data_IF_878582007567
#
_entry.id   IF_878582007567
#
_cell.length_a   1.000
_cell.length_b   1.000
_cell.length_c   1.000
_cell.angle_alpha   90.00
_cell.angle_beta   90.00
_cell.angle_gamma   90.00
#
_symmetry.space_group_name_H-M   'P 1'
#
loop_
_entity.id
_entity.type
_entity.pdbx_description
1 polymer ?
#
# COMPACT_ATOMS: atom_id res chain seq x y z
N UNK A 1 -9.85 35.30 16.00
CA UNK A 1 -8.82 35.64 15.96
C UNK A 1 -7.76 34.71 16.13
N UNK A 2 -6.66 34.31 14.92
CA UNK A 2 -6.40 33.22 15.12
C UNK A 2 -4.83 33.73 15.78
N UNK A 3 -4.24 33.15 16.99
CA UNK A 3 -2.57 33.38 17.08
C UNK A 3 -2.13 32.51 16.94
N UNK A 4 -0.92 33.28 16.16
CA UNK A 4 0.50 33.05 15.51
C UNK A 4 1.55 31.88 16.34
N UNK A 5 1.53 30.98 15.61
CA UNK A 5 2.61 30.42 17.07
C UNK A 5 4.08 31.22 16.31
N UNK A 6 4.60 31.63 17.96
CA UNK A 6 5.75 31.82 17.84
C UNK A 6 7.23 31.57 18.40
N UNK A 7 8.11 30.68 18.19
CA UNK A 7 9.24 30.00 19.14
C UNK A 7 10.67 30.78 18.49
N UNK A 8 11.14 31.75 19.40
CA UNK A 8 12.10 32.49 19.79
C UNK A 8 12.76 32.50 21.16
N UNK A 9 14.48 31.55 21.15
CA UNK A 9 14.95 32.00 22.24
C UNK A 9 14.87 30.77 23.27
N UNK A 10 14.05 29.91 22.76
CA UNK A 10 13.47 28.92 24.05
C UNK A 10 14.96 27.53 24.13
N UNK A 11 14.97 27.10 25.23
CA UNK A 11 15.86 25.74 25.28
C UNK A 11 14.65 24.75 24.82
N UNK A 12 15.66 24.23 23.93
CA UNK A 12 15.33 22.31 23.18
C UNK A 12 16.28 21.36 23.28
N UNK A 13 17.27 22.01 24.04
CA UNK A 13 18.42 21.42 23.94
C UNK A 13 18.40 19.96 24.37
N UNK A 14 16.99 19.23 24.77
CA UNK A 14 16.67 18.20 24.73
C UNK A 14 15.09 17.28 23.50
N UNK A 15 15.02 18.38 23.33
CA UNK A 15 13.57 17.92 22.18
C UNK A 15 14.25 17.11 21.25
N UNK A 16 13.68 15.75 20.98
CA UNK A 16 13.29 15.36 19.90
C UNK A 16 12.50 14.88 19.10
N UNK A 17 11.24 15.02 19.37
CA UNK A 17 10.61 15.12 18.01
C UNK A 17 9.71 16.36 17.98
N UNK A 18 8.91 16.97 17.31
CA UNK A 18 8.20 18.09 17.10
C UNK A 18 6.88 18.40 16.44
N UNK A 19 5.93 18.17 16.64
CA UNK A 19 4.95 17.96 15.65
C UNK A 19 4.29 19.41 16.24
N UNK A 20 4.10 20.61 15.09
CA UNK A 20 3.57 21.66 15.49
C UNK A 20 2.10 21.76 14.67
N UNK A 21 1.47 22.15 14.92
CA UNK A 21 -0.35 22.21 14.49
C UNK A 21 -0.57 23.81 15.28
N UNK A 22 -0.78 23.93 13.72
CA UNK A 22 -1.20 26.12 14.34
C UNK A 22 -2.56 25.79 13.52
N UNK A 23 -3.72 26.21 14.73
CA UNK A 23 -5.00 26.56 14.19
C UNK A 23 -5.16 28.02 13.44
N UNK A 24 -3.89 28.43 13.70
CA UNK A 24 -3.75 30.45 13.14
C UNK A 24 -2.73 29.96 11.74
N UNK A 25 -2.70 31.55 11.50
CA UNK A 25 -1.93 31.85 10.04
C UNK A 25 -1.09 31.31 10.13
N UNK A 26 0.08 31.46 10.76
CA UNK A 26 1.50 31.38 10.84
C UNK A 26 2.06 31.00 11.93
N UNK A 27 3.06 29.75 11.55
CA UNK A 27 4.09 29.20 12.19
C UNK A 27 5.19 29.56 12.20
N UNK A 28 6.50 30.56 13.24
CA UNK A 28 7.24 31.47 13.10
C UNK A 28 8.53 30.69 14.09
N UNK A 29 9.55 30.09 14.08
CA UNK A 29 10.39 29.27 14.54
C UNK A 29 11.78 30.49 13.98
N UNK A 30 12.42 31.04 15.37
CA UNK A 30 13.62 32.35 14.80
C UNK A 30 14.57 32.02 16.24
N UNK A 31 16.10 32.10 15.37
CA UNK A 31 17.20 32.07 15.93
C UNK A 31 16.75 31.24 17.09
N UNK A 32 17.06 29.31 16.62
CA UNK A 32 16.36 28.87 17.37
C UNK A 32 17.85 27.53 16.74
N UNK A 33 18.30 26.91 17.80
CA UNK A 33 18.93 25.72 17.61
C UNK A 33 18.22 24.23 18.15
N UNK A 34 18.06 23.18 17.82
CA UNK A 34 17.15 21.85 18.18
C UNK A 34 18.45 20.96 17.76
N UNK A 35 19.43 20.81 19.04
CA UNK A 35 20.11 19.61 18.60
C UNK A 35 20.18 18.20 18.81
N UNK A 36 19.07 17.75 18.88
CA UNK A 36 18.65 16.53 19.46
C UNK A 36 17.56 16.04 18.52
N UNK A 37 16.98 16.70 18.23
CA UNK A 37 15.65 16.63 16.95
C UNK A 37 15.81 15.98 15.94
N UNK A 38 14.96 15.01 15.84
CA UNK A 38 15.41 13.47 14.67
C UNK A 38 13.85 14.11 13.68
N UNK A 39 12.72 14.11 14.14
CA UNK A 39 11.78 14.51 12.97
C UNK A 39 10.99 15.32 13.36
N UNK A 40 10.52 16.38 12.43
CA UNK A 40 9.35 17.65 12.85
C UNK A 40 8.23 17.31 11.24
N UNK A 41 7.56 17.66 12.64
CA UNK A 41 6.20 18.34 11.28
C UNK A 41 5.72 19.58 11.78
N UNK A 42 5.22 20.34 10.32
CA UNK A 42 4.85 21.49 11.08
C UNK A 42 3.54 21.64 10.10
N UNK A 43 2.38 22.19 10.65
CA UNK A 43 1.41 21.82 9.60
C UNK A 43 0.60 23.39 10.07
N UNK A 44 0.57 24.31 9.71
CA UNK A 44 -0.67 25.25 9.96
C UNK A 44 -2.12 24.08 9.93
N UNK A 45 -3.34 24.15 10.56
CA UNK A 45 -4.23 23.49 10.40
C UNK A 45 -5.20 24.02 9.83
N UNK A 46 -5.58 25.63 9.47
CA UNK A 46 -6.31 25.93 8.51
C UNK A 46 -5.50 26.20 6.99
N UNK A 47 -6.09 25.56 5.92
CA UNK A 47 -5.51 25.86 4.24
C UNK A 47 -6.46 26.78 4.30
N UNK A 48 -6.17 28.29 4.59
CA UNK A 48 -6.75 29.56 4.07
C UNK A 48 -5.48 30.70 3.89
N UNK A 49 -5.62 31.25 2.99
CA UNK A 49 -5.51 32.72 2.81
C UNK A 49 -4.41 33.03 3.52
N UNK A 50 -3.04 32.79 3.84
CA UNK A 50 -2.41 33.04 5.26
C UNK A 50 -1.34 32.07 6.16
N UNK A 51 -2.10 31.32 5.45
CA UNK A 51 -1.29 30.50 6.47
C UNK A 51 0.61 29.72 5.85
N UNK A 52 1.33 30.03 6.80
CA UNK A 52 3.13 30.04 6.49
C UNK A 52 3.52 29.44 7.63
N UNK A 53 4.70 29.18 6.70
CA UNK A 53 5.89 28.65 7.66
C UNK A 53 7.11 29.13 7.71
N UNK A 54 7.56 29.94 8.56
CA UNK A 54 8.65 30.99 8.91
C UNK A 54 9.93 30.12 9.25
N UNK A 55 11.09 29.72 8.96
CA UNK A 55 12.60 29.28 9.50
C UNK A 55 13.05 30.65 9.11
N UNK A 56 13.67 31.01 10.22
CA UNK A 56 15.13 31.86 9.93
C UNK A 56 15.75 31.73 11.21
N UNK A 57 17.26 31.54 10.66
CA UNK A 57 18.23 31.10 11.52
C UNK A 57 18.30 29.92 12.07
N UNK A 58 17.33 29.59 11.73
CA UNK A 58 17.33 27.76 12.55
C UNK A 58 18.59 26.84 12.26
N UNK A 59 18.66 26.06 13.27
CA UNK A 59 19.62 25.25 12.97
C UNK A 59 19.19 23.61 13.38
N UNK A 60 19.08 22.49 12.60
CA UNK A 60 18.14 21.08 13.15
C UNK A 60 19.80 20.08 12.71
N UNK A 61 20.92 19.92 13.59
CA UNK A 61 22.11 19.08 13.16
C UNK A 61 21.74 17.64 12.91
N UNK A 62 20.82 17.21 13.36
CA UNK A 62 20.09 15.93 13.74
C UNK A 62 18.91 15.44 12.78
N UNK A 63 18.38 16.63 12.26
CA UNK A 63 16.68 16.42 11.76
C UNK A 63 16.84 15.18 10.28
N UNK A 64 16.42 14.10 10.50
CA UNK A 64 16.11 12.91 9.78
C UNK A 64 15.15 13.19 8.33
N UNK A 65 13.71 13.70 9.52
CA UNK A 65 12.95 13.73 8.51
C UNK A 65 11.92 15.13 9.02
N UNK A 66 11.56 15.88 7.95
CA UNK A 66 10.33 17.14 7.89
C UNK A 66 9.53 17.03 7.05
N UNK A 67 8.58 17.23 7.83
CA UNK A 67 7.37 17.03 7.19
C UNK A 67 6.97 19.11 6.81
N UNK A 68 6.55 19.93 5.89
CA UNK A 68 6.19 20.83 5.97
C UNK A 68 4.43 20.96 5.11
N UNK A 69 3.88 21.38 5.48
CA UNK A 69 2.60 21.57 4.95
C UNK A 69 1.93 23.40 4.88
N UNK A 70 2.21 23.62 4.29
CA UNK A 70 2.10 25.45 4.05
C UNK A 70 1.10 25.76 2.82
N UNK A 71 0.31 26.85 3.19
CA UNK A 71 -0.10 28.01 2.28
C UNK A 71 1.47 28.52 1.52
N UNK A 72 2.17 29.16 2.06
CA UNK A 72 3.38 29.80 1.88
C UNK A 72 4.61 29.57 2.98
N UNK A 73 5.87 29.49 2.51
CA UNK A 73 6.94 28.62 3.21
C UNK A 73 8.30 29.91 2.92
N UNK A 74 8.61 30.49 4.26
CA UNK A 74 10.38 30.90 3.77
C UNK A 74 10.95 30.89 4.94
N UNK A 75 12.24 30.38 4.27
CA UNK A 75 13.53 29.49 4.63
C UNK A 75 14.83 30.70 4.93
N UNK A 76 14.97 31.07 5.51
CA UNK A 76 16.19 31.60 5.42
C UNK A 76 17.42 31.46 6.60
N UNK A 77 18.50 31.19 5.74
CA UNK A 77 19.32 30.96 6.63
C UNK A 77 19.44 29.54 7.52
N UNK A 78 18.75 28.67 7.47
CA UNK A 78 18.44 27.04 8.20
C UNK A 78 19.32 26.36 7.47
N UNK A 79 19.70 25.67 8.21
CA UNK A 79 20.63 24.35 8.68
C UNK A 79 20.17 22.79 8.63
N UNK A 80 20.39 22.14 7.95
CA UNK A 80 19.82 20.74 8.78
C UNK A 80 19.96 19.55 8.22
N UNK A 81 21.96 19.44 7.96
CA UNK A 81 22.75 18.54 7.05
C UNK A 81 22.43 17.48 6.95
N UNK A 82 21.72 17.09 7.80
CA UNK A 82 21.42 15.51 8.12
C UNK A 82 19.96 15.42 7.55
N UNK A 83 18.92 15.83 6.87
CA UNK A 83 17.96 16.20 6.93
C UNK A 83 17.97 14.49 5.33
N UNK A 84 17.30 13.68 5.60
CA UNK A 84 17.67 12.37 5.16
C UNK A 84 15.70 12.50 3.90
N UNK A 85 14.66 12.86 4.71
CA UNK A 85 13.32 13.10 4.13
C UNK A 85 12.77 14.28 4.18
N UNK A 86 12.31 14.45 3.10
CA UNK A 86 11.43 15.62 3.26
C UNK A 86 10.01 15.57 2.30
N UNK A 87 8.98 16.03 3.33
CA UNK A 87 7.73 15.93 2.83
C UNK A 87 7.03 17.49 2.53
N UNK A 88 6.74 17.72 1.43
CA UNK A 88 6.37 19.10 1.10
C UNK A 88 5.12 19.27 0.65
N UNK A 89 3.90 19.58 1.53
CA UNK A 89 2.86 20.33 1.05
C UNK A 89 2.92 21.47 0.54
N UNK A 90 3.31 22.69 -0.03
CA UNK A 90 3.33 24.19 -0.15
C UNK A 90 2.71 24.42 -1.48
N UNK A 91 1.53 25.16 -0.97
CA UNK A 91 1.06 25.91 -2.11
C UNK A 91 1.16 27.08 -2.95
N UNK A 92 1.86 27.35 -2.51
CA UNK A 92 2.64 28.73 -3.16
C UNK A 92 4.13 29.10 -3.02
N UNK A 93 4.87 29.31 -4.23
CA UNK A 93 6.01 29.78 -4.54
C UNK A 93 6.63 30.28 -3.28
N UNK A 94 7.94 29.93 -3.31
CA UNK A 94 8.63 30.27 -1.80
C UNK A 94 9.52 31.40 -2.47
N UNK A 95 9.18 32.81 -2.50
CA UNK A 95 9.64 33.96 -2.85
C UNK A 95 10.67 34.39 -1.41
N UNK A 96 12.07 34.65 -1.82
CA UNK A 96 12.76 34.72 -0.85
C UNK A 96 13.88 33.66 -0.51
N UNK A 97 12.78 32.50 -0.33
CA UNK A 97 13.17 31.25 0.44
C UNK A 97 14.97 30.65 -0.46
N UNK A 98 16.18 30.50 0.76
CA UNK A 98 17.34 29.65 0.49
C UNK A 98 16.93 28.09 -0.04
N UNK A 99 16.99 28.14 -1.39
CA UNK A 99 16.61 26.77 -2.44
C UNK A 99 17.78 25.98 -1.28
N UNK A 100 18.58 26.24 -0.77
CA UNK A 100 19.24 25.30 -1.23
C UNK A 100 19.64 24.40 0.58
N UNK A 101 18.90 24.63 1.56
CA UNK A 101 18.25 23.72 2.37
C UNK A 101 17.27 22.38 1.83
N UNK A 102 16.68 22.69 0.38
CA UNK A 102 16.10 21.78 0.10
C UNK A 102 16.94 20.41 -0.96
N UNK A 103 18.26 20.81 -1.02
CA UNK A 103 19.12 20.41 -2.01
C UNK A 103 19.92 19.05 -1.26
N UNK A 104 19.75 18.82 0.24
CA UNK A 104 19.92 17.78 1.18
C UNK A 104 19.59 16.85 0.89
N UNK A 105 18.43 16.46 0.88
CA UNK A 105 17.52 15.09 0.74
C UNK A 105 17.91 14.34 0.15
N UNK A 106 17.96 12.63 -0.05
CA UNK A 106 17.50 11.73 -1.31
C UNK A 106 16.35 11.33 -1.25
N UNK A 107 15.19 12.13 -0.32
CA UNK A 107 14.16 11.23 -0.59
C UNK A 107 12.80 12.56 -0.24
N UNK A 108 11.51 12.84 -1.43
CA UNK A 108 11.42 14.11 -1.56
C UNK A 108 10.21 13.35 -1.92
N UNK A 109 9.36 14.45 -1.34
CA UNK A 109 7.86 14.49 -1.38
C UNK A 109 6.89 15.63 -1.84
N UNK A 110 6.53 15.48 -2.72
CA UNK A 110 5.62 17.18 -3.09
C UNK A 110 4.63 17.02 -3.65
N UNK A 111 4.03 17.73 -2.98
CA UNK A 111 2.23 17.22 -3.75
C UNK A 111 1.62 18.93 -4.69
N UNK A 112 1.97 19.86 -4.15
CA UNK A 112 2.16 21.40 -5.31
C UNK A 112 3.06 21.95 -6.34
N UNK A 113 2.93 22.89 -6.65
CA UNK A 113 4.21 23.72 -7.80
C UNK A 113 5.44 22.42 -7.77
N UNK A 114 4.70 21.29 -8.54
CA UNK A 114 5.76 20.42 -8.31
C UNK A 114 6.86 21.38 -9.70
N UNK A 115 6.74 21.79 -10.32
CA UNK A 115 7.50 22.17 -11.69
C UNK A 115 8.10 22.96 -11.38
N UNK A 116 7.69 24.24 -10.53
CA UNK A 116 8.74 25.54 -10.35
C UNK A 116 9.32 25.06 -8.95
N UNK A 117 9.04 24.28 -8.23
CA UNK A 117 10.03 23.58 -7.27
C UNK A 117 11.37 23.31 -7.63
N UNK A 118 11.07 21.58 -7.96
CA UNK A 118 11.95 21.10 -8.75
C UNK A 118 13.29 21.97 -10.08
N UNK A 119 12.79 23.00 -10.57
CA UNK A 119 13.81 24.20 -11.16
C UNK A 119 14.60 24.47 -10.16
N UNK A 120 14.48 24.63 -9.01
CA UNK A 120 14.96 25.84 -8.12
C UNK A 120 15.85 24.48 -6.90
N UNK A 121 15.83 23.75 -7.08
CA UNK A 121 16.70 22.82 -6.31
C UNK A 121 17.64 21.59 -7.42
N UNK A 122 18.69 21.25 -6.27
CA UNK A 122 20.00 20.01 -7.02
C UNK A 122 19.08 19.03 -6.75
N UNK A 123 19.16 18.07 -7.90
CA UNK A 123 18.21 16.43 -7.70
C UNK A 123 19.28 15.90 -8.27
N UNK A 124 20.62 15.85 -7.98
CA UNK A 124 21.21 15.01 -8.87
C UNK A 124 21.56 13.65 -7.28
N UNK A 125 21.15 14.53 -6.10
CA UNK A 125 21.58 13.46 -4.67
C UNK A 125 20.39 12.72 -4.75
N UNK A 126 19.03 13.24 -5.12
CA UNK A 126 17.70 12.51 -5.05
C UNK A 126 17.92 10.94 -5.61
N UNK A 127 17.52 9.77 -4.33
CA UNK A 127 17.33 8.90 -4.72
C UNK A 127 15.36 8.34 -4.63
N UNK A 128 14.58 8.91 -4.14
CA UNK A 128 13.37 8.99 -4.06
C UNK A 128 12.79 9.89 -4.66
N UNK A 129 11.47 10.12 -5.37
CA UNK A 129 11.21 11.02 -5.83
C UNK A 129 9.30 10.52 -5.64
N UNK A 130 8.39 11.44 -4.91
CA UNK A 130 7.18 11.03 -5.31
C UNK A 130 6.54 12.41 -5.60
N UNK A 131 5.83 12.88 -6.54
CA UNK A 131 5.08 14.09 -6.76
C UNK A 131 3.37 13.58 -7.28
N UNK A 132 2.56 14.44 -6.56
CA UNK A 132 1.47 14.90 -7.44
C UNK A 132 1.08 15.98 -8.81
N UNK A 133 0.70 15.45 -9.52
CA UNK A 133 1.42 16.28 -10.99
C UNK A 133 -0.69 17.05 -10.88
N UNK A 134 -1.00 18.03 -10.53
CA UNK A 134 -1.82 19.16 -11.03
C UNK A 134 -1.87 19.60 -12.35
N UNK A 135 -3.16 20.26 -12.92
CA UNK A 135 -3.77 20.82 -13.92
C UNK A 135 -2.18 21.89 -14.21
N UNK A 136 -2.12 22.77 -13.28
CA UNK A 136 -0.84 24.07 -13.18
C UNK A 136 0.45 23.41 -13.29
N UNK A 137 0.65 22.28 -13.33
CA UNK A 137 2.22 22.10 -13.23
C UNK A 137 2.67 21.83 -15.25
N UNK A 138 2.27 22.28 -15.89
CA UNK A 138 1.58 23.09 -16.87
C UNK A 138 3.53 22.13 -17.45
N UNK A 139 4.40 21.53 -18.46
CA UNK A 139 5.32 21.60 -18.84
C UNK A 139 6.16 20.53 -18.03
N UNK A 140 5.78 19.55 -16.77
CA UNK A 140 6.46 18.63 -16.27
C UNK A 140 7.36 17.44 -17.42
N UNK A 141 6.75 17.38 -18.27
CA UNK A 141 7.49 16.67 -19.41
C UNK A 141 8.55 17.45 -19.83
N UNK A 142 8.44 18.39 -20.15
CA UNK A 142 10.03 18.69 -20.39
C UNK A 142 10.71 19.10 -19.36
N UNK A 143 10.38 19.71 -18.29
CA UNK A 143 11.24 20.25 -17.33
C UNK A 143 12.17 18.65 -16.47
N UNK A 144 11.40 17.80 -16.53
CA UNK A 144 11.81 16.37 -16.02
C UNK A 144 12.76 15.99 -16.61
N UNK A 145 12.72 15.99 -18.37
CA UNK A 145 13.54 15.54 -19.76
C UNK A 145 15.51 16.23 -19.18
N UNK A 146 15.13 17.75 -18.85
CA UNK A 146 16.55 18.65 -18.11
C UNK A 146 16.81 18.48 -17.02
N UNK A 147 16.67 17.24 -16.16
CA UNK A 147 16.51 17.14 -14.91
C UNK A 147 17.89 16.09 -14.81
N UNK A 148 18.83 16.35 -14.52
CA UNK A 148 19.83 14.60 -13.69
C UNK A 148 19.15 13.93 -12.96
N UNK A 149 18.01 13.28 -13.25
CA UNK A 149 17.44 11.88 -12.41
C UNK A 149 18.81 11.06 -12.42
N UNK A 150 20.21 11.02 -12.54
CA UNK A 150 20.83 9.50 -12.61
C UNK A 150 21.01 8.92 -11.61
N UNK A 151 20.62 9.41 -10.48
CA UNK A 151 20.89 8.78 -9.16
C UNK A 151 19.02 8.57 -8.45
N UNK A 152 18.25 8.44 -9.30
CA UNK A 152 16.81 7.86 -8.37
C UNK A 152 16.50 6.35 -9.00
N UNK A 153 16.12 6.00 -7.74
CA UNK A 153 15.63 5.13 -7.95
C UNK A 153 14.39 4.38 -7.56
N UNK A 154 13.46 5.41 -7.39
CA UNK A 154 12.18 5.35 -6.88
C UNK A 154 11.66 5.97 -7.31
N UNK A 155 10.41 6.66 -8.12
CA UNK A 155 9.77 7.40 -8.71
C UNK A 155 8.78 6.98 -8.20
N UNK A 156 7.57 7.64 -7.70
CA UNK A 156 6.21 7.47 -7.56
C UNK A 156 5.56 8.64 -7.86
N UNK A 157 4.46 8.65 -8.92
CA UNK A 157 3.73 9.68 -9.10
C UNK A 157 2.06 9.29 -8.85
N UNK A 158 1.54 10.68 -9.24
CA UNK A 158 -0.01 10.80 -8.69
C UNK A 158 -0.35 11.92 -9.72
N UNK A 159 -1.05 11.23 -10.96
CA UNK A 159 -1.87 12.36 -11.96
C UNK A 159 -3.17 12.35 -11.41
N UNK A 160 -2.97 13.74 -11.59
CA UNK A 160 -4.84 13.89 -11.64
C UNK A 160 -5.48 14.21 -12.83
N UNK A 161 -6.45 13.98 -12.75
CA UNK A 161 -7.73 13.71 -14.35
C UNK A 161 -7.38 14.51 -15.84
N UNK A 162 -6.52 15.81 -15.67
CA UNK A 162 -5.77 16.77 -16.62
C UNK A 162 -4.58 16.13 -16.92
N UNK A 163 -3.51 15.36 -16.11
CA UNK A 163 -2.37 14.71 -16.61
C UNK A 163 -2.39 13.33 -17.25
N UNK A 164 -3.71 12.69 -17.23
CA UNK A 164 -3.73 11.44 -16.96
C UNK A 164 -3.29 10.98 -18.71
N UNK A 165 -3.45 11.34 -19.75
CA UNK A 165 -3.31 11.56 -20.99
C UNK A 165 -2.00 11.52 -21.56
N UNK A 166 -1.22 12.70 -20.75
CA UNK A 166 0.05 12.37 -20.50
C UNK A 166 0.93 11.47 -19.68
N UNK A 167 0.25 10.74 -19.54
CA UNK A 167 1.15 8.99 -18.97
C UNK A 167 1.76 9.12 -19.77
N UNK A 168 1.56 8.38 -20.74
CA UNK A 168 2.29 7.95 -22.09
C UNK A 168 3.29 8.66 -22.54
N UNK A 169 3.64 9.92 -22.59
CA UNK A 169 4.53 11.21 -23.04
C UNK A 169 5.13 11.52 -21.84
N UNK A 170 4.84 11.20 -20.53
CA UNK A 170 5.83 11.02 -19.66
C UNK A 170 6.94 10.38 -19.24
N UNK A 171 6.89 9.55 -19.72
CA UNK A 171 7.99 8.30 -19.85
C UNK A 171 8.91 8.38 -20.69
N UNK A 172 8.78 8.94 -22.18
CA UNK A 172 10.14 9.02 -22.87
C UNK A 172 10.95 10.64 -22.71
N UNK A 173 10.81 11.44 -21.53
CA UNK A 173 11.28 12.19 -21.33
C UNK A 173 12.12 11.47 -19.59
N UNK A 174 11.50 10.94 -19.55
CA UNK A 174 12.30 10.64 -17.90
C UNK A 174 13.60 9.89 -18.02
N UNK A 175 14.97 10.56 -17.66
CA UNK A 175 16.29 10.38 -17.59
C UNK A 175 16.58 9.43 -16.53
N UNK A 176 15.94 8.42 -16.18
CA UNK A 176 16.48 7.20 -14.77
C UNK A 176 16.77 6.50 -14.99
N UNK A 177 18.20 6.33 -15.62
CA UNK A 177 18.81 4.53 -15.97
C UNK A 177 18.77 3.70 -14.76
N UNK A 178 19.07 4.80 -13.45
CA UNK A 178 19.14 3.69 -12.05
C UNK A 178 17.85 3.34 -11.32
N UNK A 179 16.79 3.58 -12.36
CA UNK A 179 15.57 3.37 -11.70
C UNK A 179 14.85 2.47 -11.73
N UNK A 180 14.87 1.80 -10.24
CA UNK A 180 14.28 0.03 -10.03
C UNK A 180 12.59 0.28 -9.88
N UNK A 181 11.82 0.94 -9.26
CA UNK A 181 10.78 1.15 -9.18
C UNK A 181 9.99 2.24 -9.77
N UNK A 182 9.05 2.06 -10.27
CA UNK A 182 8.09 2.91 -10.95
C UNK A 182 6.62 2.75 -10.48
N UNK A 183 6.10 3.76 -10.00
CA UNK A 183 4.72 3.56 -9.48
C UNK A 183 3.96 4.90 -10.18
N UNK A 184 2.81 4.88 -10.99
CA UNK A 184 1.95 6.08 -11.12
C UNK A 184 0.49 5.16 -10.34
N UNK A 185 -0.17 6.72 -10.19
CA UNK A 185 -1.19 6.59 -9.75
C UNK A 185 -2.07 7.37 -10.40
N UNK A 186 -3.18 6.62 -11.04
CA UNK A 186 -3.87 7.92 -11.97
C UNK A 186 -5.69 7.68 -11.31
N UNK A 187 -6.21 8.91 -11.29
CA UNK A 187 -7.05 9.46 -11.06
C UNK A 187 -8.45 9.75 -11.67
N UNK A 188 -8.33 9.19 -13.45
CA UNK A 188 -9.77 9.49 -13.99
C UNK A 188 -10.26 8.31 -14.14
N UNK A 189 -11.41 8.79 -15.02
CA UNK A 189 -12.55 7.35 -14.86
C UNK A 189 -12.59 6.77 -16.03
N UNK A 190 -11.55 6.88 -17.00
CA UNK A 190 -11.04 5.94 -18.44
C UNK A 190 -9.97 6.52 -18.52
N UNK A 191 -9.19 5.24 -18.66
CA UNK A 191 -7.71 5.44 -19.04
C UNK A 191 -7.09 4.46 -20.44
N UNK A 192 -7.55 4.59 -22.13
CA UNK A 192 -7.57 3.93 -22.72
C UNK A 192 -6.39 3.68 -23.21
N UNK A 193 -5.55 4.30 -23.27
CA UNK A 193 -4.29 3.90 -23.48
C UNK A 193 -3.19 4.58 -22.50
N UNK A 194 -2.54 3.34 -22.02
CA UNK A 194 -1.22 3.25 -21.66
C UNK A 194 -0.25 2.27 -22.83
N UNK A 195 -1.04 2.75 -24.01
CA UNK A 195 -0.91 1.93 -25.07
C UNK A 195 0.76 2.48 -25.88
N UNK A 196 1.39 3.47 -25.43
CA UNK A 196 3.03 3.30 -25.85
C UNK A 196 3.94 3.16 -24.88
N UNK A 197 3.39 2.93 -23.05
CA UNK A 197 4.22 2.29 -22.61
C UNK A 197 5.01 1.17 -23.06
N UNK A 198 4.55 -0.03 -23.43
CA UNK A 198 5.45 -1.08 -24.29
C UNK A 198 6.77 -0.46 -25.13
N UNK A 199 6.27 0.60 -25.66
CA UNK A 199 7.67 1.14 -27.07
C UNK A 199 8.85 1.89 -25.93
N UNK A 200 8.35 2.53 -24.84
CA UNK A 200 8.92 3.34 -24.24
C UNK A 200 9.40 2.70 -23.15
N UNK A 201 9.29 2.23 -21.95
CA UNK A 201 9.21 1.73 -20.61
C UNK A 201 10.78 1.32 -20.18
N UNK A 202 11.18 0.01 -21.71
CA UNK A 202 12.41 -0.12 -21.33
C UNK A 202 13.32 0.54 -21.71
N UNK A 203 13.07 1.63 -22.92
CA UNK A 203 14.33 2.09 -23.47
C UNK A 203 14.73 3.69 -21.97
N UNK A 204 13.20 3.79 -21.21
CA UNK A 204 13.81 5.08 -20.67
C UNK A 204 14.11 4.67 -19.22
N UNK A 205 14.07 3.29 -18.67
CA UNK A 205 14.02 2.21 -16.89
C UNK A 205 14.96 0.93 -17.42
N UNK A 206 15.68 0.84 -18.31
CA UNK A 206 16.50 -0.35 -18.45
C UNK A 206 17.07 -1.16 -17.76
N UNK A 207 16.38 -0.81 -16.20
CA UNK A 207 16.98 -0.97 -14.85
C UNK A 207 15.96 -1.71 -14.12
N UNK A 208 14.88 -1.07 -14.73
CA UNK A 208 13.43 -1.10 -14.07
C UNK A 208 13.09 -2.56 -13.48
N UNK A 209 12.25 -2.96 -11.87
CA UNK A 209 12.95 -4.49 -11.32
C UNK A 209 11.12 -4.55 -11.27
N UNK A 210 10.47 -2.79 -10.74
CA UNK A 210 9.16 -2.80 -10.35
C UNK A 210 8.51 -2.17 -10.88
N UNK A 211 6.98 -2.32 -11.52
CA UNK A 211 6.26 -1.86 -11.77
C UNK A 211 4.85 -1.53 -10.89
N UNK A 212 4.11 -0.58 -10.44
CA UNK A 212 3.11 -0.45 -9.53
C UNK A 212 1.73 0.58 -10.66
N UNK A 213 1.26 0.24 -11.05
CA UNK A 213 -0.23 1.21 -11.70
C UNK A 213 -1.23 0.86 -10.67
N UNK A 214 -1.78 1.98 -10.20
CA UNK A 214 -2.84 1.79 -9.49
C UNK A 214 -3.90 3.27 -10.31
N UNK A 215 -5.27 2.24 -10.55
CA UNK A 215 -5.99 3.07 -11.00
C UNK A 215 -7.10 3.41 -9.73
N UNK A 216 -7.82 4.73 -9.71
CA UNK A 216 -8.80 5.12 -8.63
C UNK A 216 -10.28 4.50 -9.37
N UNK A 217 -10.58 4.88 -10.99
CA UNK A 217 -11.65 4.63 -11.32
C UNK A 217 -11.60 4.31 -13.14
N UNK A 218 -11.16 3.69 -13.30
CA UNK A 218 -10.71 3.17 -15.01
C UNK A 218 -10.12 2.32 -15.00
N UNK A 219 -10.82 2.10 -16.47
CA UNK A 219 -10.28 0.71 -17.46
C UNK A 219 -9.01 1.07 -17.68
N UNK A 220 -7.83 0.24 -17.76
CA UNK A 220 -6.66 -0.09 -18.40
C UNK A 220 -7.16 -0.90 -19.16
N UNK A 221 -5.79 -0.17 -20.55
CA UNK A 221 -5.62 -0.96 -21.65
C UNK A 221 -3.88 -1.12 -21.64
N UNK A 222 -3.31 -2.31 -21.33
CA UNK A 222 -1.85 -2.28 -21.52
C UNK A 222 -1.31 -3.34 -22.44
N UNK A 223 -1.17 -2.96 -23.65
CA UNK A 223 -0.71 -3.95 -25.09
C UNK A 223 0.54 -4.21 -25.13
N UNK A 224 1.19 -5.70 -25.60
CA UNK A 224 2.34 -5.62 -25.92
C UNK A 224 3.55 -5.41 -25.00
N UNK A 225 3.46 -5.11 -23.72
CA UNK A 225 4.28 -4.73 -22.77
C UNK A 225 5.53 -5.50 -23.06
N UNK A 226 6.43 -4.94 -23.18
CA UNK A 226 7.71 -5.70 -23.34
C UNK A 226 9.03 -4.96 -22.21
N UNK A 227 9.53 -6.27 -21.44
CA UNK A 227 10.47 -5.56 -20.39
C UNK A 227 11.21 -6.75 -19.95
N UNK A 228 12.96 -6.65 -20.06
CA UNK A 228 13.43 -7.53 -19.88
C UNK A 228 13.72 -7.68 -18.73
N UNK A 229 14.18 -6.42 -17.66
CA UNK A 229 14.57 -6.69 -16.51
C UNK A 229 13.07 -6.34 -15.22
N UNK A 230 12.00 -6.26 -15.94
CA UNK A 230 10.72 -6.41 -14.39
C UNK A 230 11.04 -7.89 -13.61
N UNK A 231 10.71 -7.94 -12.60
CA UNK A 231 10.70 -8.78 -11.66
C UNK A 231 9.48 -9.08 -10.93
N UNK A 232 9.03 -8.02 -11.00
CA UNK A 232 7.50 -7.56 -10.36
C UNK A 232 6.40 -6.29 -10.70
N UNK A 233 4.85 -7.18 -11.19
CA UNK A 233 4.58 -5.98 -11.38
C UNK A 233 3.11 -6.15 -10.81
N UNK A 234 2.28 -5.08 -10.07
CA UNK A 234 1.10 -4.84 -9.99
C UNK A 234 0.33 -4.02 -10.14
N UNK A 235 -0.69 -4.09 -10.54
CA UNK A 235 -1.84 -3.54 -11.08
C UNK A 235 -2.93 -3.58 -10.31
N UNK A 236 -3.28 -2.19 -9.62
CA UNK A 236 -4.59 -2.20 -8.56
C UNK A 236 -5.74 -1.29 -8.95
N UNK A 237 -7.03 -1.78 -9.55
CA UNK A 237 -7.81 -0.97 -10.01
C UNK A 237 -9.31 -0.81 -8.27
N UNK A 238 -9.71 0.33 -8.53
CA UNK A 238 -10.97 0.36 -7.71
C UNK A 238 -12.70 -0.23 -8.20
N UNK A 239 -12.53 0.01 -9.99
CA UNK A 239 -13.85 0.21 -10.97
C UNK A 239 -13.93 -1.16 -11.40
N UNK A 240 -15.06 -1.87 -11.76
CA UNK A 240 -15.78 -3.14 -12.43
C UNK A 240 -15.51 -2.98 -13.99
N UNK A 241 -14.52 -2.14 -14.73
CA UNK A 241 -14.47 -2.11 -16.07
C UNK A 241 -13.91 -3.27 -16.85
N UNK A 242 -13.92 -3.09 -18.74
CA UNK A 242 -13.21 -4.14 -19.08
C UNK A 242 -11.38 -3.69 -19.13
N UNK A 243 -10.61 -4.19 -18.36
CA UNK A 243 -9.02 -4.44 -18.56
C UNK A 243 -8.55 -5.17 -19.55
N UNK A 244 -7.27 -4.64 -19.83
CA UNK A 244 -6.76 -5.76 -21.06
C UNK A 244 -4.99 -5.72 -20.03
N UNK A 245 -4.66 -6.69 -20.07
CA UNK A 245 -3.45 -6.53 -20.15
C UNK A 245 -2.20 -7.82 -21.08
N UNK A 246 -1.36 -7.20 -21.58
CA UNK A 246 -1.06 -8.07 -22.63
C UNK A 246 0.97 -7.48 -22.73
N UNK A 247 1.45 -8.93 -22.47
CA UNK A 247 2.86 -8.61 -22.22
C UNK A 247 4.11 -9.90 -22.36
N UNK A 248 5.28 -9.40 -22.59
CA UNK A 248 6.61 -10.52 -22.82
C UNK A 248 7.38 -10.26 -21.82
N UNK A 249 7.71 -11.10 -20.83
CA UNK A 249 8.60 -10.87 -19.55
C UNK A 249 9.60 -11.84 -18.93
N UNK A 250 10.65 -11.82 -19.55
CA UNK A 250 11.91 -12.94 -19.86
C UNK A 250 11.93 -12.74 -17.49
N UNK A 251 11.82 -12.28 -16.94
CA UNK A 251 12.33 -11.95 -15.66
C UNK A 251 11.64 -11.76 -14.54
N UNK A 252 9.98 -11.62 -15.43
CA UNK A 252 8.71 -11.61 -14.01
C UNK A 252 9.01 -12.65 -13.41
N UNK A 253 8.78 -12.47 -12.08
CA UNK A 253 8.65 -13.65 -10.93
C UNK A 253 6.99 -13.22 -10.01
N UNK A 254 6.60 -12.49 -10.36
CA UNK A 254 5.33 -11.77 -9.49
C UNK A 254 4.54 -11.29 -10.63
N UNK A 255 3.32 -11.44 -10.63
CA UNK A 255 2.30 -10.96 -11.23
C UNK A 255 1.37 -10.45 -10.41
N UNK A 256 0.55 -9.53 -10.01
CA UNK A 256 -1.04 -9.22 -8.87
C UNK A 256 -1.59 -8.23 -9.78
N UNK A 257 -2.91 -8.70 -10.14
CA UNK A 257 -3.99 -7.59 -10.77
C UNK A 257 -5.34 -7.94 -9.66
N UNK A 258 -5.44 -6.53 -8.80
CA UNK A 258 -6.53 -6.73 -7.69
C UNK A 258 -7.43 -5.31 -7.90
N UNK A 259 -8.85 -5.67 -7.69
CA UNK A 259 -9.22 -4.83 -7.26
C UNK A 259 -9.88 -4.14 -6.04
N UNK A 260 -9.84 -3.27 -5.70
CA UNK A 260 -10.12 -2.51 -3.98
C UNK A 260 -11.79 -2.52 -4.51
N UNK A 261 -12.92 -3.42 -3.71
CA UNK A 261 -13.53 -2.73 -3.74
C UNK A 261 -14.07 -1.88 -2.78
N UNK A 262 -14.75 -0.62 -2.80
CA UNK A 262 -15.09 0.41 -1.73
C UNK A 262 -16.44 0.47 -1.17
N UNK A 263 -17.30 0.10 -1.37
CA UNK A 263 -18.70 -0.63 -0.74
C UNK A 263 -19.42 -1.61 -1.62
N UNK A 264 -20.40 -1.88 -0.70
CA UNK A 264 -21.56 -2.95 -1.43
C UNK A 264 -22.00 -2.52 -2.38
N UNK A 265 -21.59 -1.83 -3.33
CA UNK A 265 -22.10 -1.81 -5.04
C UNK A 265 -22.13 -3.28 -5.31
N UNK A 266 -23.30 -3.50 -6.41
CA UNK A 266 -23.79 -4.56 -6.97
C UNK A 266 -22.37 -4.88 -7.84
N UNK A 267 -22.32 -6.45 -7.65
CA UNK A 267 -20.82 -7.11 -8.05
C UNK A 267 -20.94 -6.58 -9.90
N UNK A 268 -20.61 -6.05 -10.11
CA UNK A 268 -19.85 -5.61 -11.35
C UNK A 268 -18.93 -6.41 -11.42
N UNK A 269 -18.42 -7.44 -11.84
CA UNK A 269 -17.20 -8.01 -12.31
C UNK A 269 -16.36 -7.29 -12.84
N UNK A 270 -15.04 -6.97 -13.01
CA UNK A 270 -13.96 -5.96 -13.32
C UNK A 270 -13.76 -7.17 -14.87
N UNK A 271 -14.32 -7.30 -15.25
CA UNK A 271 -13.82 -8.14 -17.15
C UNK A 271 -12.24 -7.71 -16.94
N UNK A 272 -10.91 -8.81 -16.96
CA UNK A 272 -9.52 -8.88 -17.21
C UNK A 272 -9.57 -10.15 -18.41
N UNK A 273 -9.02 -9.24 -19.46
CA UNK A 273 -8.22 -10.10 -20.76
C UNK A 273 -6.72 -9.84 -20.18
N UNK A 274 -6.18 -11.36 -19.78
CA UNK A 274 -4.87 -11.56 -18.76
C UNK A 274 -3.98 -12.29 -20.56
N UNK A 275 -3.40 -11.45 -21.03
CA UNK A 275 -2.09 -12.44 -22.18
C UNK A 275 -1.03 -11.98 -21.86
N UNK A 276 -0.64 -12.87 -20.92
CA UNK A 276 1.13 -13.04 -20.32
C UNK A 276 1.96 -14.21 -20.78
N UNK A 277 3.20 -13.39 -21.37
CA UNK A 277 4.10 -14.39 -21.63
C UNK A 277 5.07 -14.56 -20.34
N UNK A 278 5.77 -14.91 -19.88
CA UNK A 278 6.55 -14.97 -18.54
C UNK A 278 6.88 -16.14 -18.04
N UNK A 279 7.66 -16.78 -18.60
CA UNK A 279 8.29 -18.00 -18.16
C UNK A 279 8.92 -18.39 -17.17
N UNK A 280 9.45 -17.16 -16.12
CA UNK A 280 9.80 -17.19 -15.12
C UNK A 280 9.00 -17.06 -13.65
N UNK A 281 7.74 -16.85 -14.53
CA UNK A 281 6.75 -16.42 -13.10
C UNK A 281 6.58 -17.72 -11.96
N UNK A 282 6.51 -16.97 -10.24
CA UNK A 282 6.89 -17.60 -9.62
C UNK A 282 5.20 -17.21 -8.92
N UNK A 283 4.67 -16.29 -8.76
CA UNK A 283 3.67 -15.83 -8.10
C UNK A 283 2.63 -14.92 -9.16
N UNK A 284 1.17 -16.05 -9.19
CA UNK A 284 -0.01 -15.47 -9.93
C UNK A 284 -0.77 -14.65 -8.42
N UNK A 285 -1.22 -13.28 -8.74
CA UNK A 285 -2.80 -13.05 -7.64
C UNK A 285 -3.92 -12.35 -8.60
N UNK A 286 -4.60 -13.15 -8.77
CA UNK A 286 -5.54 -12.14 -9.32
C UNK A 286 -6.86 -11.95 -8.45
N UNK A 287 -7.49 -10.92 -8.01
CA UNK A 287 -8.28 -10.72 -7.24
C UNK A 287 -10.08 -9.80 -7.67
N UNK A 288 -10.95 -10.04 -7.59
CA UNK A 288 -12.12 -9.13 -8.16
C UNK A 288 -12.26 -9.02 -9.50
N UNK A 289 -11.80 -9.73 -10.56
CA UNK A 289 -11.85 -9.71 -11.79
C UNK A 289 -13.12 -10.83 -12.32
N UNK A 290 -13.69 -10.56 -13.27
CA UNK A 290 -14.11 -11.54 -14.00
C UNK A 290 -13.24 -12.00 -15.24
N UNK A 291 -13.22 -13.22 -15.52
CA UNK A 291 -11.68 -13.59 -16.69
C UNK A 291 -12.96 -14.68 -17.81
N UNK A 292 -12.98 -14.58 -18.93
CA UNK A 292 -13.32 -15.78 -19.71
C UNK A 292 -12.72 -17.62 -19.50
N UNK A 293 -11.38 -17.01 -20.14
CA UNK A 293 -10.32 -17.72 -19.83
C UNK A 293 -8.85 -17.30 -19.34
N UNK A 294 -8.55 -17.72 -17.88
CA UNK A 294 -7.31 -17.98 -17.68
C UNK A 294 -6.47 -19.24 -18.30
N UNK A 295 -5.67 -18.60 -18.92
CA UNK A 295 -4.48 -20.11 -19.96
C UNK A 295 -3.24 -20.21 -19.07
N UNK A 296 -2.55 -21.00 -18.38
CA UNK A 296 -1.06 -21.40 -17.34
C UNK A 296 -0.80 -22.32 -18.31
N UNK A 297 -0.53 -22.06 -19.33
CA UNK A 297 0.31 -23.26 -20.05
C UNK A 297 1.92 -23.00 -20.19
N UNK A 298 2.60 -21.62 -19.63
CA UNK A 298 3.26 -21.26 -20.01
C UNK A 298 4.09 -21.16 -18.76
N UNK A 299 3.86 -21.29 -17.44
CA UNK A 299 3.91 -21.34 -16.30
C UNK A 299 4.58 -22.08 -15.43
N UNK A 300 6.34 -22.74 -16.24
CA UNK A 300 6.48 -23.94 -15.50
C UNK A 300 7.17 -23.81 -14.36
N UNK A 301 7.28 -22.71 -13.87
CA UNK A 301 7.74 -22.23 -12.33
C UNK A 301 6.68 -21.66 -11.37
N UNK A 302 5.17 -21.72 -11.71
CA UNK A 302 4.04 -20.93 -10.88
C UNK A 302 4.38 -21.62 -9.92
N UNK A 303 4.85 -21.33 -8.46
CA UNK A 303 4.62 -21.98 -7.17
C UNK A 303 3.62 -21.36 -6.53
N UNK A 304 2.69 -20.24 -6.52
CA UNK A 304 1.77 -19.95 -5.99
C UNK A 304 0.74 -19.38 -6.53
N UNK A 305 -0.51 -19.75 -6.88
CA UNK A 305 -1.39 -18.80 -7.70
C UNK A 305 -2.90 -19.06 -6.34
N UNK A 306 -3.42 -17.74 -6.62
CA UNK A 306 -4.16 -16.84 -5.74
C UNK A 306 -5.13 -16.31 -6.95
N UNK A 307 -6.56 -16.62 -6.31
CA UNK A 307 -7.69 -16.25 -7.16
C UNK A 307 -8.86 -16.01 -6.01
N UNK A 308 -9.32 -14.89 -6.17
CA UNK A 308 -10.16 -14.62 -4.81
C UNK A 308 -10.84 -13.51 -4.92
N UNK A 309 -12.49 -13.43 -5.00
CA UNK A 309 -13.50 -12.94 -5.51
C UNK A 309 -13.70 -12.54 -7.05
N UNK A 310 -13.09 -13.87 -7.78
CA UNK A 310 -13.18 -13.57 -9.14
C UNK A 310 -14.29 -14.53 -9.82
N UNK A 311 -14.89 -14.01 -11.18
CA UNK A 311 -15.39 -14.80 -11.77
C UNK A 311 -15.07 -15.68 -12.87
N UNK A 312 -14.93 -16.47 -13.21
CA UNK A 312 -13.66 -17.35 -14.18
C UNK A 312 -14.42 -18.52 -14.55
N UNK A 313 -14.84 -18.13 -16.37
CA UNK A 313 -15.40 -19.62 -17.10
C UNK A 313 -14.72 -20.84 -17.06
N UNK A 314 -13.06 -20.08 -17.33
CA UNK A 314 -12.49 -21.18 -17.61
C UNK A 314 -10.84 -21.25 -16.98
N UNK A 315 -10.65 -22.09 -15.91
CA UNK A 315 -9.31 -22.07 -15.92
C UNK A 315 -8.53 -23.70 -16.02
N UNK A 316 -7.15 -23.22 -16.73
CA UNK A 316 -6.96 -24.46 -17.97
C UNK A 316 -5.43 -23.89 -17.50
N UNK A 317 -4.34 -25.25 -16.65
CA UNK A 317 -3.22 -25.31 -16.55
C UNK A 317 -2.84 -26.76 -17.23
N UNK A 318 -2.11 -26.87 -17.97
CA UNK A 318 -1.06 -28.54 -18.16
C UNK A 318 0.54 -28.19 -17.78
N UNK A 319 0.53 -29.02 -16.95
CA UNK A 319 2.30 -29.52 -16.01
C UNK A 319 2.33 -28.41 -15.52
N UNK A 320 1.82 -27.89 -14.30
CA UNK A 320 2.30 -27.17 -13.28
C UNK A 320 3.14 -27.46 -12.56
N UNK A 321 4.23 -28.34 -12.76
CA UNK A 321 4.97 -29.47 -12.21
C UNK A 321 5.45 -28.64 -10.33
N UNK A 322 5.77 -27.20 -10.54
CA UNK A 322 6.45 -26.50 -9.61
C UNK A 322 5.02 -25.89 -8.42
N UNK A 323 3.86 -25.42 -8.80
CA UNK A 323 2.95 -25.90 -8.20
C UNK A 323 2.80 -25.94 -7.13
N UNK A 324 3.07 -25.36 -5.71
CA UNK A 324 2.79 -25.68 -4.29
C UNK A 324 1.77 -25.24 -3.67
N UNK A 325 0.86 -24.27 -3.65
CA UNK A 325 -0.01 -23.40 -3.37
C UNK A 325 -0.76 -22.71 -4.57
N UNK A 326 -2.46 -23.86 -4.19
CA UNK A 326 -3.45 -22.88 -5.01
C UNK A 326 -4.82 -22.45 -4.12
N UNK A 327 -5.24 -21.18 -4.05
CA UNK A 327 -6.00 -20.86 -3.46
C UNK A 327 -7.37 -20.41 -4.06
N UNK A 328 -8.25 -20.78 -4.34
CA UNK A 328 -9.80 -20.30 -4.98
C UNK A 328 -10.79 -20.31 -4.22
N UNK A 329 -10.81 -19.09 -3.38
CA UNK A 329 -11.66 -18.35 -2.22
C UNK A 329 -13.12 -18.17 -2.47
N UNK A 330 -13.71 -18.31 -1.51
CA UNK A 330 -15.13 -18.89 -1.47
C UNK A 330 -16.38 -17.83 -2.09
N UNK A 331 -15.46 -16.44 -2.73
CA UNK A 331 -16.63 -15.52 -3.53
C UNK A 331 -16.35 -15.83 -4.59
N UNK A 332 -15.42 -16.63 -5.18
CA UNK A 332 -14.89 -16.55 -6.76
C UNK A 332 -15.78 -18.02 -7.05
N UNK A 333 -16.26 -17.44 -8.58
CA UNK A 333 -17.33 -18.57 -9.13
C UNK A 333 -16.38 -18.76 -10.30
N UNK A 334 -15.78 -20.64 -10.25
CA UNK A 334 -15.16 -20.82 -11.35
C UNK A 334 -16.12 -21.93 -12.03
N UNK A 335 -16.30 -21.69 -13.25
CA UNK A 335 -17.49 -22.49 -13.81
C UNK A 335 -16.42 -24.07 -14.55
N UNK A 336 -15.43 -23.56 -15.24
CA UNK A 336 -14.52 -25.09 -15.51
C UNK A 336 -12.95 -25.29 -14.96
N UNK A 337 -12.37 -26.27 -14.22
CA UNK A 337 -10.91 -26.11 -13.52
C UNK A 337 -10.26 -27.48 -14.16
N UNK A 338 -9.21 -27.18 -15.39
CA UNK A 338 -8.97 -28.43 -15.70
C UNK A 338 -6.77 -27.93 -15.21
N UNK A 339 -6.63 -28.39 -14.60
CA UNK A 339 -5.39 -28.06 -13.46
C UNK A 339 -4.48 -29.66 -13.74
N UNK A 340 -3.28 -29.57 -14.56
CA UNK A 340 -2.38 -30.70 -13.86
C UNK A 340 -1.46 -29.92 -12.71
N UNK A 341 -1.50 -30.13 -11.62
CA UNK A 341 -0.36 -29.78 -10.19
C UNK A 341 -0.14 -31.05 -9.89
N UNK A 342 0.85 -32.04 -10.07
CA UNK A 342 1.12 -33.34 -9.45
C UNK A 342 1.83 -33.07 -8.00
N UNK A 343 2.59 -31.99 -7.71
CA UNK A 343 3.36 -31.16 -6.64
C UNK A 343 2.67 -30.43 -5.62
N UNK A 344 0.66 -30.31 -6.03
CA UNK A 344 0.39 -29.08 -4.92
C UNK A 344 0.41 -29.73 -3.67
N UNK A 345 0.39 -29.11 -2.73
CA UNK A 345 0.61 -28.93 -0.88
C UNK A 345 -0.45 -28.89 -0.22
N UNK A 346 -1.36 -27.15 -0.76
CA UNK A 346 -1.69 -26.77 -0.31
C UNK A 346 -3.22 -26.17 -1.37
N UNK A 347 -4.11 -26.51 -1.25
CA UNK A 347 -5.59 -26.29 -1.54
C UNK A 347 -6.06 -25.61 -0.78
N UNK A 348 -6.52 -24.58 -1.37
CA UNK A 348 -7.57 -23.95 -0.25
C UNK A 348 -8.60 -23.15 -1.31
N UNK A 349 -9.76 -24.41 -1.24
CA UNK A 349 -10.93 -24.13 -2.03
C UNK A 349 -12.23 -23.97 -1.07
N UNK A 350 -13.11 -22.80 -1.13
CA UNK A 350 -14.31 -22.76 -0.73
C UNK A 350 -15.38 -22.87 -2.02
N UNK A 351 -15.80 -23.67 -3.04
CA UNK A 351 -16.89 -23.40 -3.64
C UNK A 351 -18.19 -23.15 -3.00
N UNK A 352 -18.78 -22.67 -3.49
CA UNK A 352 -20.06 -21.83 -3.22
C UNK A 352 -21.27 -23.67 -3.05
N UNK A 353 -21.49 -24.07 -2.41
CA UNK A 353 -22.37 -25.07 -2.65
C UNK A 353 -23.46 -25.84 -3.70
N UNK A 354 -23.53 -24.35 -4.43
CA UNK A 354 -24.52 -24.99 -5.59
C UNK A 354 -23.79 -24.78 -6.64
N UNK A 355 -22.54 -24.71 -7.19
CA UNK A 355 -21.54 -24.72 -7.75
C UNK A 355 -21.66 -25.87 -8.51
N UNK A 356 -21.80 -26.33 -9.77
CA UNK A 356 -21.85 -27.43 -10.38
C UNK A 356 -20.47 -27.84 -10.88
N UNK A 357 -20.09 -28.50 -10.01
CA UNK A 357 -18.68 -29.40 -9.85
C UNK A 357 -18.58 -30.76 -11.01
N UNK A 358 -19.67 -30.59 -12.33
CA UNK A 358 -19.41 -32.07 -12.99
C UNK A 358 -18.23 -31.24 -13.71
N UNK A 359 -17.33 -30.32 -13.70
CA UNK A 359 -16.38 -29.74 -14.60
C UNK A 359 -14.97 -29.55 -13.83
N UNK A 360 -15.01 -29.84 -12.38
CA UNK A 360 -13.69 -29.79 -11.81
C UNK A 360 -12.65 -31.03 -12.28
N UNK A 361 -12.01 -30.43 -12.89
CA UNK A 361 -10.75 -31.78 -12.86
C UNK A 361 -9.37 -31.16 -12.50
N UNK A 362 -8.90 -30.97 -11.02
CA UNK A 362 -7.66 -30.95 -10.87
C UNK A 362 -7.16 -32.15 -10.42
N UNK A 363 -5.81 -32.43 -10.92
CA UNK A 363 -4.92 -33.68 -11.18
C UNK A 363 -3.52 -33.25 -10.30
N UNK A 364 -3.40 -34.09 -9.15
CA UNK A 364 -2.66 -33.92 -8.35
C UNK A 364 -2.04 -35.33 -7.80
N UNK A 365 -0.70 -35.41 -8.56
CA UNK A 365 0.43 -36.38 -8.21
C UNK A 365 -0.42 -37.76 -9.23
N UNK A 366 -1.20 -37.18 -10.06
CA UNK A 366 -2.09 -37.67 -11.54
C UNK A 366 -3.02 -38.70 -11.24
N UNK A 367 -3.70 -38.21 -9.85
CA UNK A 367 -5.42 -38.51 -9.83
C UNK A 367 -5.93 -37.67 -9.50
N UNK A 368 -7.29 -37.76 -9.99
CA UNK A 368 -8.15 -36.58 -10.03
C UNK A 368 -8.73 -36.32 -8.63
N UNK A 369 -8.88 -35.13 -8.56
CA UNK A 369 -9.31 -34.31 -6.81
C UNK A 369 -10.78 -34.13 -7.19
N UNK A 370 -11.73 -35.32 -6.74
CA UNK A 370 -12.92 -34.29 -6.40
C UNK A 370 -13.47 -33.15 -5.69
N UNK A 371 -14.09 -32.32 -5.21
CA UNK A 371 -14.59 -31.74 -4.61
C UNK A 371 -14.67 -31.71 -3.03
N UNK A 372 -15.01 -33.57 -2.91
CA UNK A 372 -15.51 -33.85 -1.58
C UNK A 372 -13.73 -33.99 -1.11
N UNK A 373 -12.68 -34.27 -1.71
CA UNK A 373 -11.86 -34.85 -1.46
C UNK A 373 -10.80 -33.82 -0.75
N UNK A 374 -10.79 -34.23 0.56
CA UNK A 374 -9.49 -32.90 1.20
C UNK A 374 -8.14 -33.20 0.98
N UNK A 375 -7.15 -32.44 0.56
CA UNK A 375 -5.95 -32.36 0.82
C UNK A 375 -5.53 -31.70 2.01
N UNK A 376 -5.14 -32.96 3.14
CA UNK A 376 -4.50 -32.20 4.40
C UNK A 376 -2.93 -32.21 3.90
N UNK A 377 -2.42 -31.05 4.37
CA UNK A 377 -1.16 -30.88 4.08
C UNK A 377 -0.43 -32.38 4.46
N UNK A 378 0.60 -33.03 3.69
CA UNK A 378 1.13 -34.39 4.52
C UNK A 378 1.98 -33.38 5.20
N UNK A 379 1.97 -33.90 6.43
CA UNK A 379 2.70 -33.55 7.62
C UNK A 379 4.12 -34.03 7.20
N UNK A 380 5.05 -33.04 7.34
CA UNK A 380 6.47 -32.92 7.31
C UNK A 380 7.03 -33.70 8.20
N UNK A 381 7.73 -34.71 7.87
CA UNK A 381 8.52 -35.56 8.95
C UNK A 381 9.45 -34.40 9.76
N UNK A 382 8.76 -33.42 10.45
CA UNK A 382 9.77 -32.42 11.11
C UNK A 382 9.37 -32.39 12.20
N UNK A 383 8.06 -33.23 12.83
CA UNK A 383 7.19 -32.54 13.88
C UNK A 383 7.16 -33.68 15.16
N UNK A 384 8.20 -34.90 14.99
CA UNK A 384 8.45 -36.17 16.00
C UNK A 384 9.29 -36.02 16.92
N UNK A 385 9.59 -34.70 17.00
CA UNK A 385 10.33 -34.74 18.51
C UNK A 385 9.24 -33.36 19.40
N UNK A 386 8.34 -33.85 19.74
CA UNK A 386 7.64 -33.49 21.32
C UNK A 386 6.19 -34.08 21.23
N UNK A 387 6.56 -35.03 22.06
CA UNK A 387 5.45 -35.50 22.85
C UNK A 387 4.69 -34.75 23.91
N UNK A 388 3.83 -33.98 23.72
CA UNK A 388 2.50 -33.31 24.93
C UNK A 388 1.31 -32.44 24.60
N UNK A 389 0.62 -33.35 24.23
CA UNK A 389 -0.68 -32.59 24.11
C UNK A 389 -1.79 -33.31 25.34
N UNK A 390 -2.18 -31.96 25.55
CA UNK A 390 -3.43 -31.96 25.72
C UNK A 390 -4.53 -31.18 24.63
N UNK A 391 -5.25 -31.61 23.93
CA UNK A 391 -6.20 -31.54 23.06
C UNK A 391 -7.63 -30.52 23.68
N UNK A 392 -7.51 -29.40 23.14
CA UNK A 392 -8.73 -28.27 22.87
C UNK A 392 -8.45 -27.77 21.84
N UNK A 393 -8.75 -27.15 21.07
CA UNK A 393 -9.69 -26.42 19.76
C UNK A 393 -9.41 -24.98 20.25
N UNK A 394 -8.89 -23.97 19.43
CA UNK A 394 -8.91 -23.64 17.77
C UNK A 394 -8.00 -22.62 17.52
N UNK A 395 -7.78 -22.30 16.00
CA UNK A 395 -7.66 -20.71 15.52
C UNK A 395 -6.35 -20.10 15.94
N UNK A 396 -5.26 -19.81 16.38
CA UNK A 396 -4.54 -19.04 16.59
C UNK A 396 -3.90 -18.46 14.74
N UNK A 397 -4.58 -17.22 14.52
CA UNK A 397 -4.06 -16.40 13.16
C UNK A 397 -2.83 -15.33 13.96
N UNK A 398 -1.79 -15.60 13.61
CA UNK A 398 -1.16 -14.79 13.74
C UNK A 398 -0.59 -14.07 12.65
N UNK A 399 -1.35 -13.03 12.35
CA UNK A 399 -1.28 -11.49 11.17
C UNK A 399 0.09 -10.92 11.01
N UNK A 400 0.45 -11.18 10.39
CA UNK A 400 1.66 -9.96 9.73
C UNK A 400 0.72 -8.77 9.49
N UNK A 401 1.01 -8.08 10.67
CA UNK A 401 0.33 -7.01 10.13
C UNK A 401 0.73 -5.52 9.80
N UNK A 402 2.05 -5.92 8.69
CA UNK A 402 2.65 -4.91 7.99
C UNK A 402 1.82 -4.39 6.75
N UNK A 403 0.59 -4.84 6.45
CA UNK A 403 -0.02 -4.52 5.08
C UNK A 403 -1.97 -4.17 5.38
N UNK A 404 -2.21 -4.22 6.31
CA UNK A 404 -3.70 -3.71 7.18
C UNK A 404 -3.82 -2.09 6.26
N UNK A 405 -4.31 -1.54 6.00
CA UNK A 405 -5.46 0.04 6.15
C UNK A 405 -5.82 0.15 7.25
N UNK A 406 -6.11 1.25 7.76
CA UNK A 406 -6.64 1.24 9.04
C UNK A 406 -8.20 0.91 8.89
N UNK A 407 -8.95 0.44 7.70
CA UNK A 407 -10.38 0.25 7.07
C UNK A 407 -10.15 -1.29 7.28
N UNK A 408 -8.95 -1.93 6.94
CA UNK A 408 -9.19 -3.10 7.44
C UNK A 408 -9.05 -3.63 8.76
N UNK A 409 -8.63 -3.10 9.54
CA UNK A 409 -8.33 -3.02 11.60
C UNK A 409 -9.69 -2.73 11.44
N UNK A 410 -10.86 -1.63 10.86
CA UNK A 410 -11.88 -1.82 11.68
C UNK A 410 -12.61 -2.65 10.98
N UNK A 411 -12.48 -3.18 9.99
CA UNK A 411 -12.93 -4.65 10.03
C UNK A 411 -12.95 -6.12 10.45
N UNK A 412 -11.87 -6.03 11.05
CA UNK A 412 -11.14 -7.15 11.84
C UNK A 412 -11.96 -6.75 12.80
N UNK A 413 -12.08 -5.53 13.49
CA UNK A 413 -11.92 -5.15 14.82
C UNK A 413 -13.98 -5.25 14.82
N UNK A 414 -14.53 -4.78 13.93
CA UNK A 414 -15.93 -4.49 13.52
C UNK A 414 -16.61 -6.14 14.30
N UNK A 415 -15.63 -7.17 14.43
CA UNK A 415 -16.11 -8.21 14.41
C UNK A 415 -16.18 -9.13 15.85
N UNK A 416 -15.26 -8.22 16.49
CA UNK A 416 -14.83 -8.25 17.69
C UNK A 416 -15.38 -7.29 18.97
N UNK A 417 -16.46 -6.64 18.25
CA UNK A 417 -17.22 -5.67 19.11
C UNK A 417 -17.78 -5.95 20.02
N UNK A 418 -18.17 -5.78 21.65
CA UNK A 418 -18.84 -6.46 22.97
C UNK A 418 -18.67 -7.62 23.07
N UNK A 419 -17.19 -8.45 22.32
CA UNK A 419 -16.92 -9.62 22.86
C UNK A 419 -15.77 -9.50 23.70
N UNK A 420 -15.77 -10.47 25.21
CA UNK A 420 -14.74 -10.50 25.61
C UNK A 420 -13.08 -11.41 25.24
N UNK A 421 -12.42 -10.33 25.39
CA UNK A 421 -11.16 -10.85 24.65
C UNK A 421 -9.97 -11.63 25.77
N UNK A 422 -9.27 -12.48 25.75
CA UNK A 422 -8.24 -13.07 26.51
C UNK A 422 -6.94 -12.54 25.97
N UNK A 423 -5.65 -12.24 26.51
CA UNK A 423 -4.22 -11.94 26.13
C UNK A 423 -3.81 -11.99 26.96
N UNK A 424 -2.52 -12.89 26.89
CA UNK A 424 -1.08 -13.17 27.33
C UNK A 424 -0.59 -12.20 27.85
N UNK A 425 0.00 -11.14 28.73
CA UNK A 425 0.75 -10.25 28.91
C UNK A 425 2.18 -10.78 29.96
N UNK A 426 3.31 -10.91 29.76
CA UNK A 426 4.50 -11.81 30.57
C UNK A 426 3.39 -12.78 31.56
N UNK A 427 3.13 -13.64 30.82
CA UNK A 427 2.45 -14.90 31.55
C UNK A 427 1.80 -14.43 32.47
N UNK A 428 1.02 -13.77 32.51
CA UNK A 428 -0.95 -13.94 32.57
C UNK A 428 -1.75 -13.40 31.78
N UNK A 429 -2.84 -14.09 32.09
CA UNK A 429 -3.82 -13.88 30.83
C UNK A 429 -4.72 -12.69 31.69
N UNK A 430 -4.67 -11.69 30.75
CA UNK A 430 -5.70 -10.89 31.16
C UNK A 430 -7.13 -10.46 30.19
N UNK A 431 -8.04 -10.38 30.96
CA UNK A 431 -9.54 -9.93 29.66
C UNK A 431 -9.72 -8.60 29.38
N UNK A 432 -10.16 -8.01 28.78
CA UNK A 432 -10.57 -6.99 27.60
C UNK A 432 -11.44 -6.83 27.37
N UNK A 433 -12.50 -5.62 26.97
CA UNK A 433 -13.37 -5.35 26.33
C UNK A 433 -13.21 -4.64 25.31
N UNK A 434 -13.92 -4.38 23.78
CA UNK A 434 -13.67 -3.32 23.28
C UNK A 434 -14.87 -3.18 22.76
N UNK A 435 -14.99 -1.31 23.38
CA UNK A 435 -16.06 -0.62 23.05
C UNK A 435 -15.91 0.88 22.33
N UNK A 436 -16.65 0.64 21.05
CA UNK A 436 -16.33 1.82 20.24
C UNK A 436 -17.27 3.02 20.95
N UNK A 437 -16.47 3.85 21.17
CA UNK A 437 -17.13 5.25 21.62
C UNK A 437 -17.43 6.13 20.26
N UNK A 438 -18.53 6.20 19.87
CA UNK A 438 -18.86 7.10 18.84
C UNK A 438 -19.49 8.32 19.58
N UNK A 439 -19.00 9.44 20.65
CA UNK A 439 -19.96 10.66 20.88
C UNK A 439 -19.82 11.92 19.68
N UNK A 440 -21.39 11.84 19.32
CA UNK A 440 -21.89 12.63 18.26
C UNK A 440 -21.89 14.20 18.76
N UNK A 441 -20.56 14.73 18.08
CA UNK A 441 -20.82 16.14 18.21
C UNK A 441 -22.23 16.97 17.60
N UNK A 442 -22.84 17.90 18.48
CA UNK A 442 -23.72 18.07 17.71
C UNK A 442 -23.94 19.20 16.49
N UNK A 443 -22.73 19.66 16.38
CA UNK A 443 -22.13 21.17 15.98
C UNK A 443 -21.22 20.83 14.12
N UNK A 444 -21.03 19.32 14.25
CA UNK A 444 -20.41 19.14 12.93
C UNK A 444 -20.67 17.86 12.75
N UNK A 445 -21.28 17.72 10.89
CA UNK A 445 -21.20 16.20 10.35
C UNK A 445 -20.32 15.28 10.47
N UNK A 446 -19.63 15.45 11.53
CA UNK A 446 -18.52 14.50 11.62
C UNK A 446 -18.16 13.49 13.14
N UNK A 447 -17.85 12.31 12.60
CA UNK A 447 -17.65 11.11 13.54
C UNK A 447 -16.38 11.75 14.14
N UNK A 448 -16.11 11.77 15.44
CA UNK A 448 -14.76 11.70 15.61
C UNK A 448 -14.67 10.19 16.56
N UNK A 449 -14.21 9.07 15.79
CA UNK A 449 -14.40 8.29 15.94
C UNK A 449 -12.64 7.83 16.89
N UNK A 450 -13.04 7.37 18.23
CA UNK A 450 -11.95 6.70 19.16
C UNK A 450 -12.35 5.45 20.00
N UNK A 451 -11.21 4.55 20.09
CA UNK A 451 -11.90 3.14 20.44
C UNK A 451 -11.41 3.41 22.18
N UNK A 452 -12.24 2.51 22.89
CA UNK A 452 -11.75 2.46 24.27
C UNK A 452 -11.71 1.09 24.57
N UNK A 453 -10.31 0.70 25.38
CA UNK A 453 -10.00 -0.52 26.06
C UNK A 453 -10.58 -0.59 27.61
N UNK A 454 -11.71 -0.66 27.96
CA UNK A 454 -12.04 -1.06 29.24
C UNK A 454 -11.64 -2.68 29.56
N UNK A 455 -10.62 -2.22 30.30
CA UNK A 455 -10.29 -3.72 31.36
C UNK A 455 -11.60 -4.32 32.27
N UNK A 456 -11.90 -5.48 32.14
CA UNK A 456 -13.63 -5.35 33.02
C UNK A 456 -13.24 -6.04 34.17
N UNK A 457 -13.40 -5.02 35.05
CA UNK A 457 -13.01 -5.16 36.61
C UNK A 457 -13.97 -6.25 37.28
N UNK A 458 -14.97 -6.63 36.26
CA UNK A 458 -16.43 -7.82 37.01
C UNK A 458 -15.58 -9.03 37.39
N UNK A 459 -14.62 -9.61 36.83
CA UNK A 459 -13.89 -10.41 36.79
C UNK A 459 -12.90 -10.70 38.22
N UNK A 460 -12.28 -9.39 38.50
CA UNK A 460 -11.67 -9.37 39.76
C UNK A 460 -12.42 -9.51 40.95
N UNK A 461 -13.81 -8.91 40.96
CA UNK A 461 -14.83 -8.62 42.05
C UNK A 461 -15.53 -9.76 42.34
N UNK A 462 -16.04 -10.19 41.21
CA UNK A 462 -16.92 -12.20 40.97
C UNK A 462 -15.73 -13.26 41.38
N UNK A 463 -14.38 -13.08 41.09
CA UNK A 463 -13.37 -14.03 41.54
C UNK A 463 -13.04 -13.51 43.28
N UNK A 464 -13.01 -12.33 43.48
CA UNK A 464 -12.95 -11.99 45.33
C UNK A 464 -14.33 -12.54 45.66
N UNK A 465 -15.47 -12.08 45.29
CA UNK A 465 -16.75 -12.76 45.92
C UNK A 465 -16.46 -14.26 45.90
N UNK A 466 -16.00 -15.04 45.36
CA UNK A 466 -16.02 -16.39 44.75
C UNK A 466 -15.10 -16.95 45.82
N UNK A 467 -14.04 -16.23 46.08
CA UNK A 467 -12.43 -16.81 46.87
C UNK A 467 -13.29 -16.23 48.41
N UNK A 468 -14.21 -15.04 48.67
CA UNK A 468 -14.68 -14.88 49.84
C UNK A 468 -15.86 -16.03 50.25
N UNK A 469 -16.41 -16.76 49.25
CA UNK A 469 -18.05 -17.61 49.54
C UNK A 469 -17.02 -18.50 49.86
N UNK A 470 -16.01 -19.11 49.62
CA UNK A 470 -14.90 -20.46 50.01
C UNK A 470 -14.98 -21.74 48.96
N UNK A 471 -15.83 -20.97 47.62
CA UNK A 471 -15.41 -22.22 46.90
C UNK A 471 -14.19 -22.15 46.25
N UNK A 472 -13.95 -23.41 46.41
CA UNK A 472 -12.31 -23.79 45.40
C UNK A 472 -12.61 -24.17 44.44
N UNK A 473 -11.93 -24.24 43.09
CA UNK A 473 -12.19 -24.68 41.71
C UNK A 473 -11.33 -26.61 42.34
N UNK A 474 -12.08 -27.26 41.51
CA UNK A 474 -11.38 -28.72 41.24
C UNK A 474 -10.64 -28.57 40.71
N UNK A 475 -9.73 -28.85 40.06
CA UNK A 475 -8.62 -28.95 39.08
C UNK A 475 -9.07 -29.97 37.98
#
# INVERSE_FOLDING_TARGET
MSVPVSINNCDFSSLRLMDLRSVGDLISIKNQEFPLLVAANLRPDIIGHGAGIHLESVSFPKLKYLDLTADKCHITNTKAPSLDFLHLDIACVLPGSDYEFFNQPYSLFIFQNVCEFLKKIDVTKLKYLVTRLLSDDIGFETLIKDLDLSNLESFHVFLSEEYTDLCGELIPFFNGPNLKEFKVDISKDSFDNLGNLSEKLEPSFPNLKRLIISSLRSSFKIRGLVHSSLEDIIITSVDTTYNIFTGHFENLQRFCALVHIFEPLEIGTSQLSLNLSAPNLKELNIEGHSLEVLELFNYKHLKHLQISECDVNELIGAGLELLNTLVLNKNSEIALVNINAPNLKILETQFAPDANIESFKLLVGGERINDTDVITPGVSKLLDYASGIPKNVTTSHAYDLKHFTVSDIERSIGSLKNQEHEIEICGQIKKFRISAAAERDEESDYYTGGWHFTHSIETEREAERLIRAGVRPRV
#
